data_IF_016181183517
#
_entry.id   IF_016181183517
#
_cell.length_a   1.000
_cell.length_b   1.000
_cell.length_c   1.000
_cell.angle_alpha   90.00
_cell.angle_beta   90.00
_cell.angle_gamma   90.00
#
_symmetry.space_group_name_H-M   'P 1'
#
loop_
_entity.id
_entity.type
_entity.pdbx_description
1 polymer ?
#
# COMPACT_ATOMS: atom_id res chain seq x y z
N UNK A 1 -37.51 -34.33 52.97
CA UNK A 1 -37.59 -32.65 53.59
C UNK A 1 -36.21 -31.59 53.62
N UNK A 2 -35.23 -32.49 53.08
CA UNK A 2 -33.21 -31.73 53.79
C UNK A 2 -32.48 -32.54 52.87
N UNK A 3 -32.82 -32.41 51.75
CA UNK A 3 -32.25 -32.34 50.41
C UNK A 3 -32.28 -31.96 49.07
N UNK A 4 -33.45 -30.49 49.22
CA UNK A 4 -34.26 -29.90 48.24
C UNK A 4 -33.73 -27.96 48.26
N UNK A 5 -32.90 -27.85 49.54
CA UNK A 5 -32.53 -26.38 49.61
C UNK A 5 -31.34 -26.16 49.70
N UNK A 6 -30.02 -27.21 49.41
CA UNK A 6 -29.12 -27.05 48.80
C UNK A 6 -28.18 -26.30 47.38
N UNK A 7 -29.38 -26.80 46.61
CA UNK A 7 -29.22 -26.35 45.36
C UNK A 7 -29.56 -25.56 44.32
N UNK A 8 -29.72 -24.41 45.49
CA UNK A 8 -30.51 -23.07 45.15
C UNK A 8 -29.59 -21.85 45.12
N UNK A 9 -28.55 -21.73 46.08
CA UNK A 9 -27.22 -21.04 46.29
C UNK A 9 -26.10 -21.55 45.63
N UNK A 10 -26.14 -22.17 44.91
CA UNK A 10 -24.56 -22.38 43.83
C UNK A 10 -25.06 -21.17 42.45
N UNK A 11 -26.15 -20.23 42.06
CA UNK A 11 -25.80 -19.54 41.29
C UNK A 11 -26.12 -17.94 41.01
N UNK A 12 -24.78 -17.73 41.60
CA UNK A 12 -24.25 -16.36 42.05
C UNK A 12 -22.89 -16.15 42.31
N UNK A 13 -22.67 -15.06 41.06
CA UNK A 13 -21.09 -14.64 40.87
C UNK A 13 -20.10 -15.82 40.80
N UNK A 14 -20.20 -16.08 39.03
CA UNK A 14 -19.02 -16.22 38.55
C UNK A 14 -18.78 -14.81 37.47
N UNK A 15 -17.88 -13.57 38.67
CA UNK A 15 -17.63 -13.04 37.94
C UNK A 15 -16.91 -13.37 36.74
N UNK A 16 -16.72 -12.97 35.40
CA UNK A 16 -15.93 -13.62 34.49
C UNK A 16 -14.63 -12.41 34.63
N UNK A 17 -13.98 -12.90 35.41
CA UNK A 17 -12.51 -12.49 35.63
C UNK A 17 -11.91 -12.83 34.27
N UNK A 18 -11.71 -11.55 33.53
CA UNK A 18 -10.79 -11.47 32.78
C UNK A 18 -9.23 -11.45 33.03
N UNK A 19 -8.23 -12.56 32.89
CA UNK A 19 -7.12 -12.36 33.40
C UNK A 19 -6.19 -11.16 33.14
N UNK A 20 -6.03 -10.45 34.02
CA UNK A 20 -5.65 -9.10 33.48
C UNK A 20 -4.08 -8.98 32.70
N UNK A 21 -3.84 -10.19 32.57
CA UNK A 21 -2.51 -10.36 31.58
C UNK A 21 -2.73 -11.27 30.26
N UNK A 22 -2.96 -10.60 29.03
CA UNK A 22 -3.27 -10.49 28.26
C UNK A 22 -2.43 -9.50 27.55
N UNK A 23 -0.91 -9.76 27.62
CA UNK A 23 -0.24 -8.37 26.84
C UNK A 23 -0.38 -9.09 25.65
N UNK A 24 -1.35 -8.06 24.66
CA UNK A 24 -1.08 -8.01 23.36
C UNK A 24 0.53 -7.68 22.78
N UNK A 25 1.52 -8.65 22.84
CA UNK A 25 3.12 -8.32 22.46
C UNK A 25 2.71 -7.44 21.43
N UNK A 26 2.29 -6.51 20.72
CA UNK A 26 3.18 -5.41 19.79
C UNK A 26 4.33 -5.61 19.81
N UNK A 27 4.84 -5.23 18.48
CA UNK A 27 6.24 -5.73 18.22
C UNK A 27 7.54 -5.34 19.32
N UNK A 28 8.57 -5.91 19.75
CA UNK A 28 9.19 -5.22 20.81
C UNK A 28 10.15 -4.42 19.75
N UNK A 29 10.15 -2.88 21.10
CA UNK A 29 10.83 -1.71 20.37
C UNK A 29 12.00 -2.12 20.60
N UNK A 30 12.98 -1.51 19.10
CA UNK A 30 14.36 -1.74 18.98
C UNK A 30 14.87 -0.17 19.95
N UNK A 31 16.11 -0.17 20.52
CA UNK A 31 16.59 1.07 20.83
C UNK A 31 16.19 2.50 20.77
N UNK A 32 15.74 3.28 21.31
CA UNK A 32 14.89 4.21 21.12
C UNK A 32 13.73 4.16 21.45
N UNK A 33 13.05 4.14 22.62
CA UNK A 33 11.60 4.28 22.77
C UNK A 33 11.05 5.56 23.21
N UNK A 34 11.53 6.75 22.19
CA UNK A 34 10.99 7.97 21.77
C UNK A 34 10.26 7.76 20.20
N UNK A 35 10.95 7.07 19.56
CA UNK A 35 10.41 7.10 18.26
C UNK A 35 9.39 6.10 17.78
N UNK A 36 9.24 5.19 18.88
CA UNK A 36 7.88 4.49 18.82
C UNK A 36 6.91 5.35 19.15
N UNK A 37 6.97 5.84 20.28
CA UNK A 37 5.72 6.89 20.64
C UNK A 37 5.74 8.15 19.43
N UNK A 38 6.38 9.00 19.12
CA UNK A 38 6.22 9.60 18.12
C UNK A 38 5.92 9.70 17.05
N UNK A 39 6.44 8.35 16.24
CA UNK A 39 5.76 7.71 14.98
C UNK A 39 4.52 7.21 15.43
N UNK A 40 3.80 6.99 16.13
CA UNK A 40 2.77 6.29 16.48
C UNK A 40 1.79 7.39 16.82
N UNK A 41 2.01 8.70 17.35
CA UNK A 41 1.28 10.01 17.33
C UNK A 41 0.99 10.54 16.01
N UNK A 42 2.42 10.95 15.25
CA UNK A 42 2.27 11.08 13.84
C UNK A 42 1.59 10.01 12.23
N UNK A 43 1.24 8.86 12.78
CA UNK A 43 0.50 8.52 11.94
C UNK A 43 -1.59 8.31 12.74
N UNK A 44 -1.17 8.57 14.14
CA UNK A 44 -2.82 8.80 14.72
C UNK A 44 -3.25 10.46 14.24
N UNK A 45 -2.38 11.20 13.89
CA UNK A 45 -2.51 12.76 13.64
C UNK A 45 -2.92 12.78 12.07
N UNK A 46 -1.94 12.32 11.48
CA UNK A 46 -2.00 11.82 9.49
C UNK A 46 -3.80 11.18 9.56
N UNK A 47 -3.74 10.16 10.28
CA UNK A 47 -5.17 9.29 10.11
C UNK A 47 -6.23 10.57 10.13
N UNK A 48 -6.54 10.75 11.52
CA UNK A 48 -7.66 11.64 11.64
C UNK A 48 -7.78 12.78 10.78
N UNK A 49 -6.53 13.73 10.08
CA UNK A 49 -6.59 14.55 9.19
C UNK A 49 -7.44 14.17 7.86
N UNK A 50 -6.82 12.98 7.76
CA UNK A 50 -7.52 12.72 6.48
C UNK A 50 -9.46 11.82 6.91
N UNK A 51 -9.48 11.43 7.64
CA UNK A 51 -10.67 10.41 8.03
C UNK A 51 -11.69 11.55 8.91
N UNK A 52 -11.13 12.11 10.04
CA UNK A 52 -12.26 13.01 11.15
C UNK A 52 -11.84 12.23 11.88
N UNK A 53 -11.52 10.93 12.63
CA UNK A 53 -11.29 10.23 13.29
C UNK A 53 -10.41 9.45 13.76
N UNK A 54 -9.59 9.51 15.24
CA UNK A 54 -8.79 8.37 15.37
C UNK A 54 -8.49 7.27 14.85
N UNK A 55 -7.73 6.60 14.83
CA UNK A 55 -7.84 5.09 14.13
C UNK A 55 -7.87 4.17 15.64
N UNK A 56 -8.82 3.34 15.41
CA UNK A 56 -9.74 2.31 16.50
C UNK A 56 -9.16 0.82 16.54
N UNK A 57 -8.69 0.18 15.33
CA UNK A 57 -9.25 -0.90 14.85
C UNK A 57 -7.30 -1.33 14.22
N UNK A 58 -6.73 -2.59 13.97
CA UNK A 58 -5.77 -2.71 13.35
C UNK A 58 -5.45 -2.01 11.61
N UNK A 59 -6.95 -2.34 10.99
CA UNK A 59 -6.92 -1.50 9.98
C UNK A 59 -6.85 -0.22 9.73
N UNK A 60 -7.38 0.22 10.60
CA UNK A 60 -7.01 2.01 10.64
C UNK A 60 -5.73 2.10 10.84
N UNK A 61 -4.97 1.40 11.75
CA UNK A 61 -3.21 1.58 12.39
C UNK A 61 -2.55 1.19 11.10
N UNK A 62 -3.17 0.57 10.06
CA UNK A 62 -2.26 0.15 9.52
C UNK A 62 -2.09 0.92 8.18
N UNK A 63 -3.02 1.80 7.90
CA UNK A 63 -3.68 2.92 6.78
C UNK A 63 -3.10 4.27 7.45
N UNK A 64 -2.76 4.44 8.86
CA UNK A 64 -2.28 5.37 9.58
C UNK A 64 -0.65 5.61 9.12
N UNK A 65 -0.09 4.38 9.16
CA UNK A 65 1.41 4.00 9.32
C UNK A 65 1.57 4.37 8.10
N UNK A 66 1.26 4.14 6.95
CA UNK A 66 1.79 4.43 5.27
C UNK A 66 1.56 5.74 5.40
N UNK A 67 0.69 7.16 6.06
CA UNK A 67 0.31 8.14 6.41
C UNK A 67 1.25 9.03 7.00
N UNK A 68 2.51 8.33 7.76
CA UNK A 68 3.38 9.24 8.37
C UNK A 68 4.02 9.53 7.13
N UNK A 69 4.35 11.00 7.31
CA UNK A 69 5.17 11.75 6.25
C UNK A 69 6.43 11.85 7.01
N UNK A 70 6.91 11.44 8.40
CA UNK A 70 8.16 11.57 8.49
C UNK A 70 8.93 10.29 8.34
N UNK A 71 10.34 10.53 8.50
CA UNK A 71 11.08 9.26 8.36
C UNK A 71 11.52 8.76 9.71
N UNK A 72 11.89 7.80 10.32
CA UNK A 72 11.82 7.42 11.97
C UNK A 72 13.64 6.16 11.25
N UNK A 73 13.58 5.78 10.37
CA UNK A 73 14.63 5.15 9.79
C UNK A 73 16.08 6.03 9.65
N UNK A 74 17.08 5.79 10.21
CA UNK A 74 18.40 6.57 10.14
C UNK A 74 18.96 6.48 8.93
N UNK A 75 18.58 5.25 7.73
CA UNK A 75 19.34 5.57 6.49
C UNK A 75 18.47 6.57 5.66
N UNK A 76 17.23 7.55 6.15
CA UNK A 76 17.03 8.40 5.45
C UNK A 76 17.36 9.84 6.29
N UNK A 77 18.03 9.84 6.86
CA UNK A 77 18.38 11.48 7.42
C UNK A 77 17.77 11.89 7.64
N UNK A 78 16.23 11.78 8.12
CA UNK A 78 15.43 12.81 8.71
C UNK A 78 14.51 13.02 7.17
N UNK A 79 14.83 12.98 5.90
CA UNK A 79 14.24 13.26 4.76
C UNK A 79 13.15 12.40 4.73
N UNK A 80 12.13 12.78 4.78
CA UNK A 80 10.66 12.13 4.49
C UNK A 80 10.18 11.36 3.46
N UNK A 81 9.30 10.04 3.51
CA UNK A 81 8.55 10.11 2.03
C UNK A 81 7.87 11.03 1.50
N UNK A 82 7.46 10.78 0.47
CA UNK A 82 6.34 11.21 -0.31
C UNK A 82 5.00 10.49 -0.35
N UNK A 83 4.19 10.60 -0.18
CA UNK A 83 2.70 10.36 0.26
C UNK A 83 1.69 10.63 -0.54
N UNK A 84 0.78 9.96 -1.48
CA UNK A 84 -0.59 10.26 -2.21
C UNK A 84 -1.21 9.53 -1.84
N UNK A 85 -2.41 10.40 -2.20
CA UNK A 85 -3.71 9.20 -1.65
C UNK A 85 -5.28 9.88 -2.67
N UNK A 86 -5.76 8.79 -2.94
CA UNK A 86 -7.36 8.83 -3.30
C UNK A 86 -8.33 7.99 -2.67
N UNK A 87 -9.64 8.66 -2.78
CA UNK A 87 -10.67 8.44 -2.11
C UNK A 87 -11.55 7.44 -2.94
N UNK A 88 -12.01 6.10 -2.55
CA UNK A 88 -12.72 4.91 -3.32
C UNK A 88 -14.01 4.67 -2.40
N UNK A 89 -14.90 4.12 -3.40
CA UNK A 89 -16.00 3.31 -2.57
C UNK A 89 -15.55 2.27 -2.13
N UNK A 90 -15.80 2.64 -0.43
CA UNK A 90 -15.59 1.41 0.30
C UNK A 90 -16.18 -0.20 0.13
N UNK A 91 -15.77 -1.18 0.31
CA UNK A 91 -15.94 -2.47 -0.04
C UNK A 91 -15.81 -3.54 1.21
N UNK A 92 -16.73 -2.83 2.56
CA UNK A 92 -16.04 -3.39 4.15
C UNK A 92 -16.32 -4.97 3.59
N UNK A 93 -15.10 -5.90 4.51
CA UNK A 93 -15.25 -7.05 4.71
C UNK A 93 -14.10 -7.34 3.97
N UNK A 94 -13.06 -6.59 3.18
CA UNK A 94 -12.47 -6.73 2.63
C UNK A 94 -10.85 -6.30 3.15
N UNK A 95 -10.94 -5.14 4.27
CA UNK A 95 -9.90 -5.01 4.85
C UNK A 95 -8.68 -4.14 4.14
N UNK A 96 -7.36 -4.42 4.28
CA UNK A 96 -6.10 -3.94 3.33
C UNK A 96 -5.42 -4.81 2.86
N UNK A 97 -5.38 -4.21 1.89
CA UNK A 97 -4.31 -4.95 0.60
C UNK A 97 -2.95 -4.18 0.60
N UNK A 98 -2.05 -5.27 1.33
CA UNK A 98 -0.39 -4.05 1.44
C UNK A 98 0.13 -4.61 0.35
N UNK A 99 0.98 -2.84 -0.60
CA UNK A 99 1.53 -3.72 -1.80
C UNK A 99 3.08 -3.14 -1.36
N UNK A 100 3.72 -4.05 -1.18
CA UNK A 100 5.68 -3.43 -0.72
C UNK A 100 6.32 -3.68 -2.12
N UNK A 101 7.05 -2.70 -2.72
CA UNK A 101 8.17 -2.77 -3.46
C UNK A 101 9.48 -3.06 -3.03
N UNK A 102 10.62 -3.67 -3.23
CA UNK A 102 11.63 -3.59 -1.72
C UNK A 102 12.81 -4.43 -3.14
N UNK A 103 13.96 -3.60 -2.99
CA UNK A 103 15.33 -3.70 -3.56
C UNK A 103 16.11 -4.95 -2.14
N UNK A 104 15.82 -6.44 -2.51
CA UNK A 104 16.68 -7.14 -1.65
C UNK A 104 17.93 -7.04 -1.68
N UNK A 105 18.95 -6.31 -2.48
CA UNK A 105 20.28 -5.77 -2.40
C UNK A 105 20.70 -5.19 -1.49
N UNK A 106 21.51 -4.84 -0.57
CA UNK A 106 22.22 -4.17 0.10
C UNK A 106 22.43 -3.10 -0.50
N UNK A 107 22.81 -2.62 -2.14
CA UNK A 107 23.26 -1.81 -2.61
C UNK A 107 22.89 -2.45 -4.20
N UNK A 108 22.45 -1.10 -5.04
CA UNK A 108 22.37 -1.33 -6.50
C UNK A 108 22.65 -0.29 -7.59
N UNK A 109 23.27 -0.71 -8.73
CA UNK A 109 23.88 0.02 -9.79
C UNK A 109 22.37 0.87 -10.38
N UNK A 110 23.04 2.36 -10.55
CA UNK A 110 21.58 3.25 -10.63
C UNK A 110 22.26 3.95 -10.95
N UNK A 111 23.59 4.52 -11.15
CA UNK A 111 24.21 5.89 -11.96
C UNK A 111 24.48 6.88 -11.04
N UNK A 112 24.55 7.12 -10.07
CA UNK A 112 25.43 6.32 -9.60
C UNK A 112 25.04 5.29 -8.40
N UNK A 113 25.69 4.62 -7.50
CA UNK A 113 25.29 3.51 -6.87
C UNK A 113 24.20 3.90 -5.72
N UNK A 114 23.39 3.33 -5.34
CA UNK A 114 22.09 3.48 -4.26
C UNK A 114 22.48 2.15 -3.35
N UNK A 115 21.30 2.69 -2.03
CA UNK A 115 21.16 1.22 -1.14
C UNK A 115 19.58 0.58 -1.51
N UNK A 116 19.97 -0.44 -0.88
CA UNK A 116 18.72 -1.17 -1.59
C UNK A 116 17.90 -1.54 -0.03
N UNK A 117 17.06 -2.16 0.21
CA UNK A 117 16.24 -2.50 0.93
C UNK A 117 17.36 -3.54 2.16
N UNK A 118 18.05 -4.72 1.73
CA UNK A 118 18.83 -5.89 2.32
C UNK A 118 17.32 -6.40 2.86
N UNK A 119 16.81 -6.94 2.64
CA UNK A 119 15.27 -8.03 2.85
C UNK A 119 15.07 -9.14 2.22
N UNK A 120 14.37 -9.64 2.57
CA UNK A 120 13.51 -10.70 1.86
C UNK A 120 11.79 -10.06 2.11
N UNK A 121 11.22 -10.85 1.89
CA UNK A 121 9.84 -11.02 1.53
C UNK A 121 9.68 -10.71 3.63
N UNK A 122 8.77 -10.22 3.91
CA UNK A 122 7.81 -10.27 4.98
C UNK A 122 6.68 -9.94 5.27
N UNK A 123 5.49 -10.72 6.13
CA UNK A 123 4.50 -10.42 5.80
C UNK A 123 4.07 -9.04 6.64
N UNK A 124 5.03 -8.92 7.99
CA UNK A 124 5.16 -7.63 8.52
C UNK A 124 5.93 -6.59 8.42
N UNK A 125 6.24 -6.64 7.05
CA UNK A 125 6.92 -5.65 6.44
C UNK A 125 6.78 -4.28 7.07
N UNK A 126 7.79 -2.98 7.52
CA UNK A 126 7.28 -2.09 7.98
C UNK A 126 7.65 -0.90 6.43
N UNK A 127 6.34 0.09 6.23
CA UNK A 127 6.83 0.85 5.47
C UNK A 127 7.54 1.80 5.60
N UNK A 128 8.35 1.41 6.07
CA UNK A 128 10.35 2.45 5.63
C UNK A 128 11.10 1.72 5.21
N UNK A 129 10.58 0.18 5.56
CA UNK A 129 11.56 -1.16 4.82
C UNK A 129 11.55 -1.35 3.03
N UNK A 130 10.60 -0.31 2.83
CA UNK A 130 10.15 -0.77 1.14
C UNK A 130 10.62 -0.11 0.76
N UNK A 131 11.09 0.75 -0.89
CA UNK A 131 11.46 1.53 -1.92
C UNK A 131 9.58 2.20 -2.06
N UNK A 132 8.76 1.45 -2.27
CA UNK A 132 7.29 2.12 -2.48
C UNK A 132 6.17 0.95 -1.80
N UNK A 133 5.73 1.32 -1.24
CA UNK A 133 4.21 0.68 -0.19
C UNK A 133 2.81 1.42 -0.98
N UNK A 134 2.07 0.68 -1.31
CA UNK A 134 0.75 0.63 -2.14
C UNK A 134 -0.41 -0.31 -1.35
N UNK A 135 -1.11 0.91 -0.65
CA UNK A 135 -2.16 0.15 0.22
C UNK A 135 -3.37 0.08 -0.57
N UNK A 136 -4.48 -0.37 -0.28
CA UNK A 136 -5.98 -0.30 -1.03
C UNK A 136 -6.84 -0.93 0.28
N UNK A 137 -7.14 0.60 1.36
CA UNK A 137 -7.88 0.07 2.04
C UNK A 137 -9.67 0.20 1.35
N UNK A 138 -10.14 -1.01 1.70
CA UNK A 138 -11.32 -1.11 1.47
C UNK A 138 -12.21 -1.08 2.28
N UNK A 139 -12.23 -0.87 3.92
CA UNK A 139 -12.87 -0.05 5.17
C UNK A 139 -12.44 1.08 5.21
N UNK A 140 -11.85 1.77 5.12
CA UNK A 140 -11.30 3.22 5.12
C UNK A 140 -11.76 3.86 3.44
N UNK A 141 -11.85 3.28 3.23
CA UNK A 141 -12.12 4.05 1.30
C UNK A 141 -10.97 4.31 0.90
N UNK A 142 -9.86 3.86 0.62
CA UNK A 142 -8.62 4.34 0.26
C UNK A 142 -7.93 4.22 -0.59
N UNK A 143 -7.18 4.56 -1.56
CA UNK A 143 -6.01 4.16 -1.80
C UNK A 143 -4.75 4.73 -1.75
N UNK A 144 -3.73 4.59 -1.31
CA UNK A 144 -2.43 5.47 -0.89
C UNK A 144 -1.08 4.84 -1.34
N UNK A 145 -0.22 5.55 -1.87
CA UNK A 145 0.80 5.41 -2.30
C UNK A 145 1.93 6.30 -1.50
N UNK A 146 2.95 5.45 -1.16
CA UNK A 146 4.37 5.89 0.01
C UNK A 146 5.42 5.84 -1.16
N UNK A 147 6.24 6.68 -1.32
CA UNK A 147 7.70 6.44 -2.27
C UNK A 147 8.71 7.06 -0.62
N UNK A 148 9.52 6.19 -0.34
CA UNK A 148 10.12 6.36 0.46
C UNK A 148 11.71 6.81 -0.44
N UNK A 149 12.67 7.93 0.64
CA UNK A 149 13.63 8.54 0.11
C UNK A 149 14.52 7.12 -0.83
N UNK A 150 15.36 7.60 -1.91
CA UNK A 150 16.46 7.06 -2.15
C UNK A 150 17.84 7.86 -1.43
N UNK A 151 18.59 6.87 -1.71
CA UNK A 151 19.92 6.77 -0.59
C UNK A 151 21.33 6.87 -1.28
N UNK A 152 22.28 7.16 -1.67
CA UNK A 152 23.61 6.74 -2.67
C UNK A 152 24.25 6.33 -1.65
N UNK A 153 24.99 5.56 -2.11
CA UNK A 153 26.18 4.95 -0.81
C UNK A 153 27.59 6.18 -0.51
N UNK A 154 27.24 6.98 -0.78
CA UNK A 154 28.19 8.09 -0.45
C UNK A 154 26.59 9.21 0.27
N UNK A 155 25.87 9.03 0.90
CA UNK A 155 25.09 9.56 1.46
C UNK A 155 23.95 10.57 1.18
N UNK A 156 24.01 10.90 0.03
CA UNK A 156 23.15 11.37 -0.82
C UNK A 156 21.31 10.86 -0.43
N UNK A 157 20.14 11.88 0.20
CA UNK A 157 19.14 11.44 0.14
C UNK A 157 18.53 12.72 -0.26
N UNK A 158 17.66 11.42 -1.75
CA UNK A 158 16.15 12.38 -2.05
C UNK A 158 15.22 11.50 -2.24
N UNK A 159 13.64 12.38 -2.14
CA UNK A 159 12.59 11.58 -2.33
C UNK A 159 11.71 12.14 -3.97
N UNK A 160 11.56 11.49 -4.16
CA UNK A 160 10.38 11.97 -5.47
C UNK A 160 8.80 11.82 -5.48
N UNK A 161 8.13 12.10 -5.73
CA UNK A 161 6.72 12.20 -5.01
C UNK A 161 6.73 10.51 -6.79
N UNK A 162 5.53 9.75 -6.21
CA UNK A 162 5.06 8.55 -7.07
C UNK A 162 3.99 9.39 -7.86
N UNK A 163 4.02 8.59 -9.09
CA UNK A 163 2.94 9.05 -9.66
C UNK A 163 2.02 7.84 -9.75
N UNK A 164 0.75 7.86 -9.06
CA UNK A 164 -0.23 6.93 -9.37
C UNK A 164 -1.21 7.37 -9.77
N UNK A 165 -2.08 6.53 -10.88
CA UNK A 165 -3.37 6.51 -11.61
C UNK A 165 -4.42 5.66 -11.18
N UNK A 166 -5.38 5.84 -10.68
CA UNK A 166 -6.62 5.07 -9.52
C UNK A 166 -7.80 4.53 -10.77
N UNK A 167 -8.41 3.86 -10.92
CA UNK A 167 -9.94 3.36 -11.29
C UNK A 167 -10.39 2.49 -10.60
N UNK A 168 -11.66 2.72 -10.32
CA UNK A 168 -12.36 1.63 -9.30
C UNK A 168 -13.36 1.60 -10.50
N UNK A 169 -14.11 -0.02 -10.26
CA UNK A 169 -15.28 -0.79 -10.87
C UNK A 169 -15.69 -0.91 -9.98
N UNK A 170 -17.76 -0.95 -10.65
CA UNK A 170 -18.76 -1.43 -10.17
C UNK A 170 -18.83 -2.29 -9.07
N UNK A 171 -17.58 -3.42 -9.42
CA UNK A 171 -17.57 -4.67 -8.20
C UNK A 171 -16.74 -4.00 -7.46
N UNK A 172 -16.06 -3.07 -7.28
CA UNK A 172 -15.34 -2.85 -5.97
C UNK A 172 -13.75 -2.95 -6.64
N UNK A 173 -13.24 -3.69 -7.72
CA UNK A 173 -12.22 -3.31 -8.70
C UNK A 173 -11.26 -2.78 -8.04
N UNK A 174 -10.36 -2.41 -8.18
CA UNK A 174 -9.43 -0.84 -8.10
C UNK A 174 -8.07 -1.31 -9.34
N UNK A 175 -8.08 -0.34 -10.29
CA UNK A 175 -6.91 -0.36 -11.07
C UNK A 175 -5.90 0.56 -10.16
N UNK A 176 -5.00 0.13 -10.57
CA UNK A 176 -3.66 0.87 -9.83
C UNK A 176 -2.67 1.36 -10.97
N UNK A 177 -2.06 2.60 -11.50
CA UNK A 177 -1.03 2.37 -12.33
C UNK A 177 0.10 3.06 -12.00
N UNK A 178 1.19 2.40 -11.52
CA UNK A 178 2.09 3.23 -10.59
C UNK A 178 3.31 3.44 -11.66
N UNK A 179 4.22 4.43 -10.96
CA UNK A 179 5.28 4.99 -11.57
C UNK A 179 6.19 5.85 -10.65
N UNK A 180 7.19 5.04 -9.81
CA UNK A 180 8.38 5.73 -8.78
C UNK A 180 9.31 6.04 -9.72
N UNK A 181 10.16 6.98 -9.49
CA UNK A 181 11.21 7.15 -10.17
C UNK A 181 12.50 7.54 -9.09
N UNK A 182 13.47 7.07 -9.61
CA UNK A 182 15.17 7.49 -8.62
C UNK A 182 15.47 8.87 -8.60
N UNK A 183 14.99 9.59 -7.29
CA UNK A 183 15.34 11.21 -7.95
C UNK A 183 16.81 11.59 -7.81
N UNK A 184 17.38 10.66 -7.55
CA UNK A 184 19.19 10.60 -7.37
C UNK A 184 19.82 10.11 -8.92
N UNK A 185 18.86 9.22 -9.82
CA UNK A 185 19.29 9.42 -11.31
C UNK A 185 19.40 10.28 -12.03
N UNK A 186 20.50 10.82 -13.02
CA UNK A 186 20.49 11.43 -13.65
C UNK A 186 18.93 11.73 -14.88
N UNK A 187 18.51 12.68 -14.91
CA UNK A 187 17.67 13.40 -15.86
C UNK A 187 17.73 12.75 -17.28
N UNK A 188 19.11 12.20 -17.65
CA UNK A 188 19.14 11.55 -18.97
C UNK A 188 19.36 10.09 -18.97
N UNK A 189 18.82 9.69 -17.65
CA UNK A 189 18.25 8.36 -17.84
C UNK A 189 16.82 8.12 -18.54
N UNK A 190 17.04 6.83 -19.22
CA UNK A 190 16.31 6.46 -20.37
C UNK A 190 14.66 6.49 -19.57
N UNK A 191 13.69 6.68 -19.56
CA UNK A 191 12.47 6.95 -19.49
C UNK A 191 11.92 5.42 -18.91
N UNK A 192 12.44 4.54 -19.00
CA UNK A 192 12.27 2.77 -18.90
C UNK A 192 13.06 2.43 -17.39
N UNK A 193 13.99 3.26 -17.25
CA UNK A 193 14.62 2.81 -16.14
C UNK A 193 13.60 3.40 -14.82
N UNK A 194 12.37 2.82 -14.72
CA UNK A 194 11.12 3.29 -13.50
C UNK A 194 11.15 2.28 -12.71
N UNK A 195 10.82 2.29 -11.86
CA UNK A 195 9.80 1.31 -10.72
C UNK A 195 7.99 1.26 -11.35
N UNK A 196 7.43 0.64 -12.10
CA UNK A 196 6.17 1.07 -12.79
C UNK A 196 5.40 -0.31 -12.78
N UNK A 197 3.85 -0.51 -12.57
CA UNK A 197 3.36 -1.38 -13.56
C UNK A 197 1.38 -0.78 -12.91
N UNK A 198 0.95 -1.83 -13.65
CA UNK A 198 -0.80 -1.31 -13.63
C UNK A 198 -0.75 -2.75 -13.84
N UNK A 199 -1.93 -2.68 -12.39
CA UNK A 199 -2.54 -3.74 -11.43
C UNK A 199 -3.91 -3.58 -10.95
N UNK A 200 -4.71 -4.51 -11.21
CA UNK A 200 -5.52 -4.67 -10.70
C UNK A 200 -5.94 -5.41 -9.20
N UNK A 201 -6.38 -4.74 -8.07
CA UNK A 201 -7.21 -5.54 -7.29
C UNK A 201 -8.06 -5.62 -6.91
N UNK A 202 -8.19 -7.09 -6.92
CA UNK A 202 -10.05 -7.42 -6.82
C UNK A 202 -10.79 -7.77 -6.01
N UNK A 203 -11.66 -7.37 -5.02
CA UNK A 203 -12.40 -8.47 -3.87
C UNK A 203 -13.03 -9.25 -5.00
N UNK A 204 -12.89 -10.68 -3.35
CA UNK A 204 -13.63 -11.76 -4.16
C UNK A 204 -14.42 -12.49 -3.04
N UNK A 205 -15.78 -13.25 -3.21
CA UNK A 205 -15.63 -13.65 -1.55
C UNK A 205 -15.19 -14.48 -0.67
N UNK A 206 -14.34 -15.11 -0.99
CA UNK A 206 -13.05 -15.78 -0.50
C UNK A 206 -11.77 -14.81 -0.29
N UNK A 207 -11.67 -13.75 -0.73
CA UNK A 207 -10.12 -12.89 -0.27
C UNK A 207 -10.20 -11.92 -1.69
N UNK A 208 -8.87 -11.81 -1.81
CA UNK A 208 -8.37 -10.84 -2.81
C UNK A 208 -7.45 -11.67 -3.92
N UNK A 209 -7.86 -10.93 -4.99
CA UNK A 209 -6.70 -11.19 -6.40
C UNK A 209 -6.13 -9.94 -6.49
N UNK A 210 -4.96 -10.32 -6.89
CA UNK A 210 -4.30 -9.09 -7.85
C UNK A 210 -3.76 -10.01 -8.98
N UNK A 211 -4.07 -9.01 -10.16
CA UNK A 211 -3.41 -9.01 -11.74
C UNK A 211 -3.16 -8.17 -12.70
N UNK A 212 -2.01 -8.33 -13.11
CA UNK A 212 -1.74 -7.09 -13.89
C UNK A 212 -0.03 -7.36 -14.72
N UNK A 213 0.65 -6.43 -14.87
CA UNK A 213 1.85 -6.19 -15.42
C UNK A 213 2.59 -5.63 -14.44
N UNK A 214 3.97 -5.99 -13.97
CA UNK A 214 4.59 -4.73 -13.50
C UNK A 214 6.33 -4.71 -14.21
N UNK A 215 6.97 -4.06 -13.32
CA UNK A 215 8.48 -4.51 -13.89
C UNK A 215 8.89 -5.53 -13.52
N UNK A 216 10.13 -5.95 -14.17
CA UNK A 216 10.91 -7.49 -13.60
C UNK A 216 11.70 -6.66 -12.10
N UNK A 217 11.90 -5.58 -11.77
CA UNK A 217 12.30 -4.97 -10.70
C UNK A 217 11.58 -3.98 -10.05
N UNK A 218 11.59 -3.67 -8.65
CA UNK A 218 12.07 -4.69 -7.96
C UNK A 218 11.39 -5.89 -7.26
N UNK A 219 11.96 -6.21 -6.12
CA UNK A 219 10.93 -7.27 -6.11
C UNK A 219 9.12 -6.86 -5.43
N UNK A 220 8.28 -7.74 -5.56
CA UNK A 220 7.10 -7.11 -4.73
C UNK A 220 6.49 -8.37 -4.16
N UNK A 221 5.91 -8.44 -3.09
CA UNK A 221 5.07 -8.63 -1.79
C UNK A 221 3.51 -7.89 -1.57
N UNK A 222 3.14 -8.85 -1.81
CA UNK A 222 0.98 -8.36 -1.43
C UNK A 222 0.66 -8.95 -0.24
N UNK A 223 0.25 -8.79 0.86
CA UNK A 223 -0.48 -9.32 1.60
C UNK A 223 -1.75 -8.55 1.87
N UNK A 224 -2.92 -9.29 2.49
CA UNK A 224 -4.43 -8.43 3.09
C UNK A 224 -4.32 -8.99 4.47
N UNK A 225 -4.14 -7.66 4.93
CA UNK A 225 -4.58 -7.87 6.52
C UNK A 225 -6.18 -7.60 6.85
N UNK A 226 -6.98 -8.76 7.37
CA UNK A 226 -8.43 -8.99 7.07
C UNK A 226 -9.06 -8.20 8.73
N UNK A 227 -10.52 -7.74 8.35
CA UNK A 227 -10.70 -6.98 9.47
C UNK A 227 -10.68 -7.56 10.76
N UNK A 228 -10.62 -8.78 11.10
CA UNK A 228 -10.63 -9.31 11.87
C UNK A 228 -8.78 -9.64 12.35
N UNK A 229 -7.70 -8.89 12.00
CA UNK A 229 -6.79 -8.61 12.49
C UNK A 229 -5.51 -9.86 12.32
N UNK A 230 -6.63 -10.80 11.33
CA UNK A 230 -5.22 -11.95 10.81
C UNK A 230 -4.51 -11.24 9.21
N UNK A 231 -3.42 -11.68 8.84
CA UNK A 231 -2.88 -11.51 7.78
C UNK A 231 -2.71 -12.35 6.73
N UNK A 232 -3.33 -12.90 5.47
CA UNK A 232 -2.74 -13.51 4.31
C UNK A 232 -2.34 -13.09 2.96
N UNK A 233 -1.17 -13.86 2.65
CA UNK A 233 -0.77 -13.78 1.20
C UNK A 233 -1.03 -13.41 -0.04
N UNK A 234 -1.12 -13.06 -0.69
CA UNK A 234 -1.71 -12.79 -1.72
C UNK A 234 -0.87 -13.15 -3.19
N UNK A 235 -0.06 -12.19 -3.06
CA UNK A 235 0.90 -12.88 -3.93
C UNK A 235 2.30 -12.18 -3.66
N UNK A 236 3.45 -13.12 -4.16
CA UNK A 236 4.87 -12.36 -4.12
C UNK A 236 5.63 -13.13 -5.35
N UNK A 237 5.90 -12.28 -5.57
CA UNK A 237 7.13 -12.00 -6.63
C UNK A 237 9.06 -11.24 -6.97
N UNK A 238 9.25 -12.45 -7.00
CA UNK A 238 10.81 -12.28 -6.40
C UNK A 238 11.17 -11.20 -7.34
N UNK A 239 12.06 -10.67 -7.30
CA UNK A 239 12.93 -9.76 -8.28
C UNK A 239 13.90 -10.74 -9.54
N UNK A 240 13.83 -10.55 -10.47
CA UNK A 240 13.96 -11.31 -11.57
C UNK A 240 15.87 -11.51 -11.09
N UNK A 241 16.36 -10.46 -10.64
CA UNK A 241 18.21 -10.59 -10.03
C UNK A 241 18.14 -10.00 -8.65
N UNK A 242 18.40 -10.39 -7.89
CA UNK A 242 18.99 -9.92 -6.66
C UNK A 242 20.15 -9.43 -6.49
N UNK A 243 20.88 -9.33 -7.95
CA UNK A 243 22.40 -8.45 -7.82
C UNK A 243 22.00 -6.74 -7.34
N UNK A 244 23.33 -6.31 -7.63
CA UNK A 244 23.51 -5.04 -7.67
C UNK A 244 23.44 -4.48 -8.94
N UNK A 245 23.05 -5.51 -9.85
CA UNK A 245 23.09 -4.94 -11.56
C UNK A 245 21.19 -5.21 -11.59
N UNK A 246 20.81 -5.57 -10.43
CA UNK A 246 19.25 -5.96 -11.11
C UNK A 246 18.36 -4.91 -11.51
N UNK A 247 18.19 -3.42 -10.87
CA UNK A 247 17.71 -2.12 -11.84
C UNK A 247 17.88 -1.80 -13.24
N UNK A 248 19.65 -2.05 -13.23
CA UNK A 248 19.93 -1.75 -15.01
C UNK A 248 19.68 -2.87 -16.18
N UNK A 249 19.38 -3.98 -15.87
CA UNK A 249 19.16 -5.02 -16.79
C UNK A 249 17.49 -5.28 -16.50
N UNK A 250 16.83 -5.16 -15.48
CA UNK A 250 15.08 -5.40 -15.41
C UNK A 250 14.63 -4.12 -15.06
N UNK A 251 14.80 -3.44 -15.41
CA UNK A 251 13.85 -1.84 -14.92
C UNK A 251 13.23 -1.75 -16.44
N UNK A 252 14.24 -1.80 -17.74
CA UNK A 252 13.15 -1.91 -19.42
C UNK A 252 12.05 -2.78 -19.46
N UNK A 253 11.99 -3.96 -18.46
CA UNK A 253 11.41 -5.45 -19.00
C UNK A 253 10.38 -5.30 -17.89
N UNK A 254 9.33 -6.14 -18.29
CA UNK A 254 8.18 -6.50 -17.32
C UNK A 254 7.44 -8.03 -17.66
N UNK A 255 6.53 -8.31 -16.90
CA UNK A 255 6.00 -9.46 -16.81
C UNK A 255 4.62 -9.44 -16.18
N UNK A 256 3.64 -10.50 -16.39
CA UNK A 256 2.33 -10.28 -16.07
C UNK A 256 2.03 -11.56 -14.40
N UNK A 257 1.42 -10.92 -13.94
CA UNK A 257 0.76 -11.45 -12.89
C UNK A 257 0.06 -11.97 -12.32
N UNK A 258 -0.89 -13.11 -11.94
CA UNK A 258 -2.64 -13.50 -12.21
C UNK A 258 -2.78 -13.66 -13.84
N UNK A 259 -3.74 -13.06 -14.27
CA UNK A 259 -4.58 -13.27 -15.34
C UNK A 259 -4.11 -12.12 -16.50
N UNK A 260 -2.88 -11.26 -15.61
CA UNK A 260 -2.53 -10.18 -16.58
C UNK A 260 -3.26 -9.13 -16.74
N UNK A 261 -2.79 -8.80 -18.28
CA UNK A 261 -3.42 -7.35 -18.71
C UNK A 261 -5.27 -7.49 -19.20
N UNK A 262 -5.68 -9.43 -18.85
CA UNK A 262 -7.17 -10.05 -18.79
C UNK A 262 -7.82 -9.03 -18.16
N UNK A 263 -7.19 -8.51 -16.88
CA UNK A 263 -8.25 -7.96 -15.94
C UNK A 263 -8.60 -6.56 -15.62
N UNK A 264 -7.99 -5.92 -17.35
CA UNK A 264 -8.17 -4.39 -17.22
C UNK A 264 -9.57 -4.13 -18.30
N UNK A 265 -9.78 -5.40 -18.52
CA UNK A 265 -11.27 -5.49 -19.66
C UNK A 265 -12.20 -4.59 -18.96
N UNK A 266 -12.38 -4.65 -17.34
CA UNK A 266 -13.45 -4.34 -16.79
C UNK A 266 -13.44 -2.81 -16.54
N UNK A 267 -12.23 -1.96 -16.63
CA UNK A 267 -12.34 -0.80 -16.91
C UNK A 267 -12.20 -0.16 -18.03
N UNK A 268 -12.19 -0.69 -19.29
CA UNK A 268 -12.79 0.14 -19.95
C UNK A 268 -14.05 0.84 -20.41
N UNK A 269 -14.02 1.77 -21.26
CA UNK A 269 -14.87 2.77 -21.17
C UNK A 269 -15.09 2.28 -22.35
N UNK A 270 -16.33 2.26 -22.38
CA UNK A 270 -17.47 2.34 -23.91
C UNK A 270 -17.78 3.69 -24.52
N UNK A 271 -17.25 4.96 -23.71
CA UNK A 271 -17.02 5.80 -23.92
C UNK A 271 -16.15 6.28 -25.47
N UNK A 272 -14.93 5.28 -25.45
CA UNK A 272 -14.22 5.17 -26.50
C UNK A 272 -14.49 4.76 -27.44
N UNK A 273 -15.44 3.87 -27.57
CA UNK A 273 -16.13 2.95 -28.83
C UNK A 273 -17.24 3.46 -29.40
N UNK A 274 -17.76 4.74 -28.60
CA UNK A 274 -19.41 5.34 -29.66
C UNK A 274 -18.97 6.11 -30.49
N UNK A 275 -19.65 6.39 -31.89
CA UNK A 275 -19.08 7.04 -32.75
C UNK A 275 -19.57 8.40 -32.73
N UNK A 276 -18.62 9.35 -33.11
CA UNK A 276 -18.70 10.54 -32.67
C UNK A 276 -20.15 11.40 -32.88
N UNK A 277 -20.64 11.80 -31.71
CA UNK A 277 -22.10 12.29 -31.98
C UNK A 277 -21.58 13.87 -32.40
N UNK A 278 -22.57 13.90 -33.28
CA UNK A 278 -22.59 15.26 -33.45
C UNK A 278 -21.73 16.57 -32.96
N UNK A 279 -20.93 17.73 -33.84
CA UNK A 279 -20.29 18.48 -32.99
C UNK A 279 -20.55 19.23 -31.88
N UNK A 280 -19.76 18.86 -31.01
CA UNK A 280 -20.09 19.75 -29.95
C UNK A 280 -20.92 19.65 -28.68
N UNK A 281 -21.25 18.34 -28.33
CA UNK A 281 -21.88 17.56 -27.25
C UNK A 281 -21.04 16.16 -26.98
N UNK A 282 -19.45 15.94 -27.03
CA UNK A 282 -18.42 15.40 -26.18
C UNK A 282 -18.11 16.23 -25.23
N UNK A 283 -17.96 15.82 -23.98
CA UNK A 283 -17.23 16.20 -23.12
C UNK A 283 -15.40 15.83 -23.78
N UNK A 284 -14.46 16.92 -23.74
CA UNK A 284 -13.05 16.77 -24.20
C UNK A 284 -12.76 15.70 -23.72
N UNK A 285 -12.63 15.44 -22.62
CA UNK A 285 -12.42 14.32 -21.71
C UNK A 285 -13.24 12.74 -21.62
N UNK A 286 -12.88 11.79 -21.84
CA UNK A 286 -13.58 10.44 -21.08
C UNK A 286 -13.65 10.72 -19.66
N UNK A 287 -14.96 10.30 -19.45
CA UNK A 287 -15.10 10.99 -18.24
C UNK A 287 -15.04 9.44 -17.18
N UNK A 288 -14.29 8.68 -17.64
CA UNK A 288 -13.51 7.24 -17.02
C UNK A 288 -12.30 7.16 -16.91
N UNK A 289 -11.61 8.91 -17.41
CA UNK A 289 -10.39 8.62 -17.14
C UNK A 289 -9.93 8.30 -16.01
N UNK A 290 -8.35 7.08 -15.36
CA UNK A 290 -7.96 7.28 -14.53
C UNK A 290 -7.62 8.47 -13.54
N UNK A 291 -8.45 8.08 -12.36
CA UNK A 291 -7.75 9.30 -11.33
C UNK A 291 -6.44 9.41 -10.86
N UNK A 292 -5.52 11.07 -10.98
CA UNK A 292 -4.45 11.01 -10.20
C UNK A 292 -4.55 10.98 -8.68
N UNK A 293 -4.12 10.43 -8.28
CA UNK A 293 -3.89 10.85 -6.99
C UNK A 293 -3.33 12.01 -6.67
N UNK A 294 -3.26 12.79 -5.33
CA UNK A 294 -2.68 13.95 -4.92
C UNK A 294 -2.75 13.90 -3.41
N UNK A 295 -2.11 15.02 -3.13
CA UNK A 295 -2.11 14.93 -1.45
C UNK A 295 -3.09 14.57 -0.53
N UNK A 296 -2.14 14.02 0.86
CA UNK A 296 -3.15 13.63 1.90
C UNK A 296 -4.13 14.01 2.46
N UNK A 297 -4.08 15.67 2.30
CA UNK A 297 -5.04 16.99 2.71
C UNK A 297 -6.31 16.52 2.91
N UNK A 298 -6.22 16.81 0.83
CA UNK A 298 -7.67 16.59 0.03
C UNK A 298 -7.36 15.62 -0.89
N UNK A 299 -7.41 14.20 -0.50
CA UNK A 299 -7.57 13.67 -1.69
C UNK A 299 -8.48 13.49 -2.93
N UNK A 300 -8.37 13.18 -4.19
CA UNK A 300 -9.66 13.33 -5.27
C UNK A 300 -10.29 12.22 -4.89
N UNK A 301 -11.24 12.09 -5.83
CA UNK A 301 -12.07 11.17 -5.29
C UNK A 301 -11.93 10.18 -6.65
N UNK A 302 -11.51 8.84 -6.97
CA UNK A 302 -11.83 7.79 -7.44
C UNK A 302 -12.48 7.78 -8.57
N UNK A 303 -12.25 7.81 -9.96
CA UNK A 303 -13.54 7.98 -11.01
C UNK A 303 -13.65 6.11 -10.48
N UNK A 304 -15.36 6.16 -10.68
CA UNK A 304 -15.74 4.74 -10.89
C UNK A 304 -16.72 4.16 -12.16
N UNK A 305 -16.22 3.14 -12.78
CA UNK A 305 -16.37 2.50 -14.06
C UNK A 305 -17.61 2.17 -14.14
N UNK A 306 -18.70 2.10 -14.56
CA UNK A 306 -19.68 1.40 -14.63
C UNK A 306 -20.11 0.66 -16.33
#
# INVERSE_FOLDING_TARGET
>A
MRRALESLSAMQSDEVRFPADVVLAGPAPAPGADSGDERRADAADAFERLTGRLPLDPVDWATAYILVASSFAEKYAGVGPEVVAGRIEPVPGQGVVRIGLYIPSETVVNLPQDLGDHRSEDSRFDVEDTRVAIYVDYENGMVIARQNPSVSVDGDVRVGVPTVDVQQAADGAVRIQYHARNPLAPDVSTPTHTVNGDIVVSPRADGIAVDGVITDYPALEIYRDTPMGGTETVTIDPADSGSEYGPLVNLPFHHSIGVGTEAFERFRSAYAQLPPYGAGTRPDADPHQPTRLGGTEDPPRVVVVR
#
